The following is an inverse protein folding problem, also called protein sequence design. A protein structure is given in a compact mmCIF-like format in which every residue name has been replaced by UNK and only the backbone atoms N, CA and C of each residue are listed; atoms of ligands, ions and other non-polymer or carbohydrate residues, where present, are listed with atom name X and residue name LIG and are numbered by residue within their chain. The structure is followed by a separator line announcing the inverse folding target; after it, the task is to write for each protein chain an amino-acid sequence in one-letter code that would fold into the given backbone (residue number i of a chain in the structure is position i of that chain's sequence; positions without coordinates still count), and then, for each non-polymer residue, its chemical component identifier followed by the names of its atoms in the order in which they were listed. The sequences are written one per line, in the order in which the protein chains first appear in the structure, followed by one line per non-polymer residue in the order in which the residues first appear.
data_IF_240820144508
#
_entry.id   IF_240820144508
#
_cell.length_a   1.000
_cell.length_b   1.000
_cell.length_c   1.000
_cell.angle_alpha   90.00
_cell.angle_beta   90.00
_cell.angle_gamma   90.00
#
_symmetry.space_group_name_H-M   'P 1'
#
loop_
_entity.id
_entity.type
_entity.pdbx_description
1 polymer ?
#
# COMPACT_ATOMS: atom_id res chain seq x y z
N UNK A 1 -29.00 -40.75 45.44
CA UNK A 1 -28.49 -39.27 45.58
C UNK A 1 -28.43 -38.87 44.46
N UNK A 2 -29.09 -37.87 43.82
CA UNK A 2 -28.28 -37.01 42.23
C UNK A 2 -27.91 -36.19 43.20
N UNK A 3 -26.38 -35.23 42.60
CA UNK A 3 -25.88 -34.21 42.96
C UNK A 3 -25.85 -33.31 41.92
N UNK A 4 -27.16 -32.17 41.71
CA UNK A 4 -27.13 -31.37 40.26
C UNK A 4 -25.73 -30.15 40.30
N UNK A 5 -25.47 -29.84 39.70
CA UNK A 5 -24.20 -28.66 38.98
C UNK A 5 -24.61 -27.73 38.85
N UNK A 6 -24.94 -26.61 39.54
CA UNK A 6 -25.67 -25.32 39.15
C UNK A 6 -24.34 -25.00 37.99
N UNK A 7 -24.90 -24.12 37.14
CA UNK A 7 -24.35 -23.59 36.40
C UNK A 7 -23.13 -22.58 36.43
N UNK A 8 -22.03 -22.08 36.87
CA UNK A 8 -22.11 -20.73 37.21
C UNK A 8 -22.32 -19.07 36.17
N UNK A 9 -22.25 -18.40 36.35
CA UNK A 9 -22.46 -17.33 35.16
C UNK A 9 -21.19 -16.73 34.50
N UNK A 10 -21.26 -16.59 33.36
CA UNK A 10 -20.10 -16.22 32.14
C UNK A 10 -20.00 -15.03 32.36
N UNK A 11 -19.23 -14.53 32.89
CA UNK A 11 -18.82 -13.00 32.55
C UNK A 11 -18.37 -12.41 31.86
N UNK A 12 -19.71 -11.50 30.80
CA UNK A 12 -19.42 -10.87 29.61
C UNK A 12 -18.14 -10.36 29.85
N UNK A 13 -17.07 -10.70 28.87
CA UNK A 13 -15.93 -9.77 28.80
C UNK A 13 -16.23 -9.00 27.52
N UNK A 14 -16.50 -7.75 27.79
CA UNK A 14 -16.61 -6.41 27.03
C UNK A 14 -15.35 -6.57 26.40
N UNK A 15 -14.68 -6.94 25.51
CA UNK A 15 -13.78 -7.01 24.44
C UNK A 15 -13.19 -5.49 24.26
N UNK A 16 -13.28 -4.83 24.72
CA UNK A 16 -12.75 -3.24 24.45
C UNK A 16 -11.12 -3.21 23.48
N UNK A 17 -11.47 -2.88 22.49
CA UNK A 17 -9.93 -3.41 21.35
C UNK A 17 -9.58 -2.01 22.35
N UNK A 18 -8.46 -2.13 22.85
CA UNK A 18 -7.56 -1.06 22.97
C UNK A 18 -6.77 -0.93 21.37
N UNK A 19 -6.98 -0.14 20.68
CA UNK A 19 -6.44 0.32 19.91
C UNK A 19 -4.76 0.57 20.45
N UNK A 20 -3.64 -0.15 19.99
CA UNK A 20 -2.60 0.30 20.44
C UNK A 20 -2.09 1.54 19.75
N UNK A 21 -1.70 2.35 20.64
CA UNK A 21 -0.88 4.15 20.56
C UNK A 21 0.28 3.51 19.79
N UNK A 22 0.84 4.00 18.73
CA UNK A 22 2.18 3.99 18.43
C UNK A 22 3.18 4.82 19.16
N UNK A 23 4.36 3.97 19.54
CA UNK A 23 5.46 4.65 19.74
C UNK A 23 5.37 6.30 20.30
N UNK A 24 5.56 7.00 20.55
CA UNK A 24 5.83 8.42 20.72
C UNK A 24 7.41 8.38 19.41
N UNK A 25 8.04 7.53 19.75
CA UNK A 25 9.11 7.94 18.47
C UNK A 25 8.69 7.18 16.80
N UNK A 26 7.89 6.73 17.13
CA UNK A 26 7.42 6.79 15.67
C UNK A 26 6.57 7.91 15.21
N UNK A 27 5.89 8.43 15.81
CA UNK A 27 5.08 9.75 15.66
C UNK A 27 6.40 10.73 15.28
N UNK A 28 7.15 10.78 16.00
CA UNK A 28 8.43 12.07 15.55
C UNK A 28 9.12 12.02 15.11
N UNK A 29 9.45 10.67 14.30
CA UNK A 29 10.21 10.03 13.37
C UNK A 29 9.09 10.45 11.88
N UNK A 30 7.97 9.93 11.85
CA UNK A 30 6.99 9.78 10.65
C UNK A 30 6.02 11.23 10.10
N UNK A 31 5.52 11.77 11.25
CA UNK A 31 5.09 12.89 11.36
C UNK A 31 5.75 14.29 11.51
N UNK A 32 7.41 14.38 11.32
CA UNK A 32 7.86 15.27 10.96
C UNK A 32 8.36 16.44 9.64
N UNK A 33 7.67 15.78 9.12
CA UNK A 33 7.07 16.19 7.84
C UNK A 33 8.33 16.20 6.93
N UNK A 34 9.06 14.90 7.19
CA UNK A 34 10.25 14.44 6.56
C UNK A 34 10.01 13.32 5.80
N UNK A 35 10.44 13.29 4.56
CA UNK A 35 10.47 11.71 3.80
C UNK A 35 11.65 11.09 4.33
N UNK A 36 11.26 9.43 3.98
CA UNK A 36 12.26 8.60 4.45
C UNK A 36 13.14 7.82 2.59
N UNK A 37 14.13 8.30 2.26
CA UNK A 37 14.61 8.03 1.10
C UNK A 37 15.99 7.38 1.35
N UNK A 38 16.20 6.14 0.67
CA UNK A 38 17.07 4.63 0.49
C UNK A 38 17.07 4.83 -1.48
N UNK A 39 18.56 4.70 -1.61
CA UNK A 39 18.65 4.00 -3.20
C UNK A 39 19.11 3.29 -2.78
N UNK A 40 19.11 2.72 -4.04
CA UNK A 40 19.48 1.19 -4.08
C UNK A 40 20.35 1.09 -5.62
N UNK A 41 21.42 0.20 -5.18
CA UNK A 41 21.76 -0.52 -6.82
C UNK A 41 20.92 -1.38 -7.37
N UNK A 42 19.99 -1.81 -8.64
CA UNK A 42 19.22 -2.36 -8.99
C UNK A 42 20.48 -3.89 -9.61
N UNK A 43 19.97 -4.72 -9.68
CA UNK A 43 20.01 -6.26 -10.41
C UNK A 43 18.15 -6.57 -10.69
N UNK A 44 18.46 -5.97 -11.98
CA UNK A 44 16.95 -6.42 -12.57
C UNK A 44 17.20 -7.85 -14.01
N UNK A 45 16.60 -8.59 -13.27
CA UNK A 45 16.00 -10.03 -14.37
C UNK A 45 15.42 -9.84 -15.18
N UNK A 46 15.73 -9.88 -16.79
CA UNK A 46 15.33 -9.11 -18.37
C UNK A 46 15.68 -9.84 -19.32
N UNK A 47 14.59 -10.59 -20.05
CA UNK A 47 14.98 -11.19 -20.95
C UNK A 47 16.10 -12.42 -21.00
N UNK A 48 16.24 -13.44 -19.90
CA UNK A 48 16.87 -14.24 -19.06
C UNK A 48 18.52 -13.65 -18.93
N UNK A 49 18.89 -12.12 -19.02
CA UNK A 49 20.20 -11.72 -18.50
C UNK A 49 19.88 -10.84 -17.33
N UNK A 50 20.61 -10.68 -16.76
CA UNK A 50 20.74 -9.46 -15.19
C UNK A 50 21.30 -7.86 -16.07
N UNK A 51 20.03 -6.62 -15.53
CA UNK A 51 20.78 -5.51 -16.10
C UNK A 51 21.03 -4.60 -14.72
N UNK A 52 21.97 -4.09 -15.03
CA UNK A 52 21.80 -3.21 -13.72
C UNK A 52 21.77 -2.24 -13.81
N UNK A 53 21.13 -1.13 -13.02
CA UNK A 53 20.25 -0.55 -12.65
C UNK A 53 20.11 0.67 -11.15
N UNK A 54 19.13 1.39 -10.80
CA UNK A 54 18.87 2.30 -9.98
C UNK A 54 17.48 1.78 -9.27
N UNK A 55 17.35 1.82 -8.20
CA UNK A 55 16.03 2.07 -7.65
C UNK A 55 15.45 2.67 -6.10
N UNK A 56 14.90 3.54 -5.86
CA UNK A 56 14.84 3.86 -5.26
C UNK A 56 13.26 4.27 -4.15
N UNK A 57 13.37 4.53 -2.64
CA UNK A 57 12.15 4.42 -2.16
C UNK A 57 12.19 5.14 -1.59
N UNK A 58 10.83 6.07 -1.32
CA UNK A 58 10.42 7.25 -0.92
C UNK A 58 9.71 6.95 0.26
N UNK A 59 9.38 6.72 1.03
CA UNK A 59 8.39 6.79 2.34
C UNK A 59 8.29 8.25 2.94
N UNK A 60 6.59 8.42 2.95
CA UNK A 60 5.90 9.67 3.51
C UNK A 60 4.68 9.49 4.39
N UNK A 61 4.61 10.10 5.29
CA UNK A 61 3.30 10.12 5.86
C UNK A 61 2.07 11.14 5.28
N UNK A 62 0.87 10.71 5.04
CA UNK A 62 0.45 11.44 4.09
C UNK A 62 -1.27 11.99 4.81
N UNK A 63 -2.30 12.90 4.80
CA UNK A 63 -3.44 12.65 4.95
C UNK A 63 -3.86 12.58 3.71
N UNK A 64 -4.92 11.35 3.78
CA UNK A 64 -5.70 11.17 3.02
C UNK A 64 -7.05 10.69 3.06
N UNK A 65 -8.29 10.51 1.72
CA UNK A 65 -9.54 10.86 1.88
C UNK A 65 -9.90 9.63 1.38
N UNK A 66 -10.18 8.65 2.65
CA UNK A 66 -10.67 7.25 2.43
C UNK A 66 -11.70 6.79 1.10
N UNK A 67 -12.30 7.55 1.33
CA UNK A 67 -13.75 7.51 0.16
C UNK A 67 -13.31 7.77 -1.52
N UNK A 68 -12.44 9.07 -1.58
CA UNK A 68 -11.78 9.00 -3.03
C UNK A 68 -10.41 8.31 -3.12
N UNK A 69 -9.94 7.46 -2.11
CA UNK A 69 -8.95 7.49 -2.39
C UNK A 69 -7.55 8.20 -3.22
N UNK A 70 -7.43 9.69 -2.76
CA UNK A 70 -6.37 10.21 -2.89
C UNK A 70 -5.84 10.86 -1.77
N UNK A 71 -4.40 12.03 -2.45
CA UNK A 71 -4.11 12.86 -0.82
C UNK A 71 -4.83 14.04 -1.01
N UNK A 72 -5.25 14.49 0.24
CA UNK A 72 -6.00 15.82 0.53
C UNK A 72 -5.32 17.10 0.07
N UNK A 73 -6.39 17.85 -0.57
CA UNK A 73 -5.55 19.08 -1.29
C UNK A 73 -5.07 19.97 0.48
N UNK A 74 -6.27 19.72 1.17
CA UNK A 74 -6.15 20.70 2.56
C UNK A 74 -5.75 19.64 3.49
N UNK A 75 -4.87 19.58 4.33
CA UNK A 75 -4.18 18.91 5.21
C UNK A 75 -4.93 18.97 6.80
N UNK A 76 -5.95 20.08 6.95
CA UNK A 76 -6.33 20.40 8.07
C UNK A 76 -7.98 19.84 7.73
N UNK A 77 -8.04 19.36 7.18
CA UNK A 77 -9.81 18.78 6.69
C UNK A 77 -9.66 17.76 7.75
N UNK A 78 -10.87 18.34 8.87
CA UNK A 78 -11.15 17.18 9.70
C UNK A 78 -12.85 16.14 9.55
N UNK A 79 -12.70 16.26 7.91
CA UNK A 79 -13.95 14.88 8.27
C UNK A 79 -13.33 13.59 8.33
N UNK A 80 -14.24 13.02 8.58
CA UNK A 80 -14.31 11.48 9.38
C UNK A 80 -13.72 10.23 7.83
N UNK A 81 -13.31 11.05 6.82
CA UNK A 81 -12.92 10.67 5.41
C UNK A 81 -11.43 10.66 5.49
N UNK A 82 -10.71 11.91 5.99
CA UNK A 82 -9.34 11.49 6.42
C UNK A 82 -8.60 10.57 7.08
N UNK A 83 -7.78 9.72 6.53
CA UNK A 83 -6.92 8.75 6.97
C UNK A 83 -5.48 9.32 6.76
N UNK A 84 -4.58 8.71 7.78
CA UNK A 84 -3.47 8.46 8.04
C UNK A 84 -2.72 7.46 6.99
N UNK A 85 -1.95 7.84 5.96
CA UNK A 85 -1.76 6.65 5.18
C UNK A 85 0.30 6.80 5.23
N UNK A 86 1.34 6.19 4.94
CA UNK A 86 2.21 5.52 4.65
C UNK A 86 2.40 5.67 3.33
N UNK A 87 2.74 6.30 3.01
CA UNK A 87 2.69 5.85 1.28
C UNK A 87 4.06 5.82 1.00
N UNK A 88 4.76 4.66 0.09
CA UNK A 88 5.85 4.33 -0.37
C UNK A 88 5.72 4.60 -2.10
N UNK A 89 6.80 5.58 -2.44
CA UNK A 89 6.89 5.29 -3.59
C UNK A 89 7.96 4.26 -4.35
N UNK A 90 8.29 3.82 -4.91
CA UNK A 90 9.53 2.73 -5.47
C UNK A 90 9.48 3.25 -6.94
N UNK A 91 10.87 3.66 -7.51
CA UNK A 91 10.97 3.42 -8.51
C UNK A 91 11.84 2.57 -8.88
N UNK A 92 12.20 1.98 -10.31
CA UNK A 92 13.19 1.50 -10.66
C UNK A 92 13.57 1.79 -12.36
N UNK A 93 14.58 1.96 -12.25
CA UNK A 93 15.14 2.33 -14.00
C UNK A 93 16.26 1.50 -14.03
N UNK A 94 16.57 0.92 -15.07
CA UNK A 94 17.27 0.13 -15.56
C UNK A 94 17.42 0.10 -16.86
N UNK A 95 18.54 -0.42 -17.97
CA UNK A 95 18.78 -0.21 -19.23
C UNK A 95 18.69 -1.90 -20.07
N UNK A 96 18.20 -2.64 -20.76
CA UNK A 96 18.18 -3.22 -21.79
C UNK A 96 19.30 -2.62 -23.10
N UNK A 97 20.75 -3.17 -23.14
CA UNK A 97 21.50 -2.28 -23.68
C UNK A 97 21.24 -0.53 -24.21
N UNK A 98 19.77 -0.18 -25.12
CA UNK A 98 20.15 0.91 -25.25
C UNK A 98 18.91 1.30 -24.60
N UNK A 99 18.13 0.03 -24.68
CA UNK A 99 16.35 0.47 -24.49
C UNK A 99 16.17 0.62 -22.61
N UNK A 100 15.44 1.92 -22.25
CA UNK A 100 15.10 2.32 -21.26
C UNK A 100 14.22 1.58 -20.85
N UNK A 101 14.23 1.23 -19.67
CA UNK A 101 13.07 0.74 -18.22
C UNK A 101 12.65 1.92 -17.45
N UNK A 102 11.28 2.05 -17.11
CA UNK A 102 11.25 3.37 -16.16
C UNK A 102 9.95 2.65 -15.44
N UNK A 103 10.00 2.26 -13.76
CA UNK A 103 8.61 1.89 -14.01
C UNK A 103 8.77 2.60 -12.32
N UNK A 104 7.51 2.80 -11.75
CA UNK A 104 7.12 3.10 -10.88
C UNK A 104 6.14 2.30 -10.31
N UNK A 105 6.07 2.21 -8.00
CA UNK A 105 5.33 1.54 -8.02
C UNK A 105 4.46 2.79 -7.05
N UNK A 106 3.59 2.91 -6.22
CA UNK A 106 2.76 3.52 -4.63
C UNK A 106 2.09 2.95 -4.20
N UNK A 107 2.47 2.49 -3.23
CA UNK A 107 1.89 1.80 -2.05
C UNK A 107 0.64 2.77 -0.90
N UNK A 108 -0.42 2.96 -0.75
CA UNK A 108 -0.87 3.97 0.33
C UNK A 108 -1.79 3.30 1.13
N UNK A 109 -0.64 2.81 2.50
CA UNK A 109 -0.98 2.03 3.66
C UNK A 109 -1.36 2.44 4.55
N UNK A 110 -2.88 2.25 5.68
CA UNK A 110 -3.12 3.11 6.68
C UNK A 110 -2.34 2.65 7.86
N UNK A 111 -1.56 3.92 8.29
CA UNK A 111 -0.99 3.68 9.64
C UNK A 111 -1.68 3.19 10.79
N UNK A 112 -2.74 2.84 10.77
CA UNK A 112 -3.68 2.47 11.76
C UNK A 112 -4.26 1.03 10.98
N UNK A 113 -2.97 -0.27 11.38
CA UNK A 113 -3.30 -1.88 10.75
C UNK A 113 -4.54 -2.51 11.79
N UNK A 114 -4.83 -1.88 12.96
CA UNK A 114 -5.40 -2.73 13.77
C UNK A 114 -7.11 -2.13 13.39
N UNK A 115 -7.45 -1.01 12.53
CA UNK A 115 -8.56 -0.82 12.51
C UNK A 115 -8.83 -1.24 10.61
N UNK A 116 -7.44 -0.87 9.77
CA UNK A 116 -7.88 -1.17 8.35
C UNK A 116 -6.36 -1.74 7.65
N UNK A 117 -6.56 -2.81 8.06
CA UNK A 117 -5.27 -4.28 8.22
C UNK A 117 -4.59 -4.03 6.66
N UNK A 118 -4.98 -3.56 5.72
CA UNK A 118 -4.62 -3.87 4.07
C UNK A 118 -4.68 -2.38 3.47
N UNK A 119 -3.42 -2.23 2.64
CA UNK A 119 -3.66 -1.05 2.03
C UNK A 119 -4.96 -0.60 0.77
N UNK A 120 -5.36 0.63 1.08
CA UNK A 120 -6.51 1.78 0.25
C UNK A 120 -6.19 1.08 -1.02
N UNK A 121 -5.11 1.53 -1.52
CA UNK A 121 -4.42 1.46 -3.03
C UNK A 121 -3.26 1.22 -3.51
N UNK A 122 -3.17 0.60 -4.51
CA UNK A 122 -1.49 0.37 -5.47
C UNK A 122 -1.65 0.62 -6.24
N UNK A 123 -0.88 1.63 -7.19
CA UNK A 123 -0.86 1.85 -8.30
C UNK A 123 0.89 1.07 -8.82
N UNK A 124 0.62 0.90 -10.34
CA UNK A 124 1.68 0.64 -10.65
C UNK A 124 1.98 1.14 -12.19
N UNK A 125 2.89 1.74 -12.68
CA UNK A 125 3.33 2.07 -14.13
C UNK A 125 4.33 1.66 -14.57
N UNK A 126 4.24 1.29 -16.10
CA UNK A 126 5.76 0.88 -16.75
C UNK A 126 5.63 2.15 -17.81
N UNK A 127 6.90 2.22 -18.37
CA UNK A 127 6.98 3.20 -18.94
C UNK A 127 8.14 2.75 -19.97
N UNK A 128 8.20 2.44 -21.13
CA UNK A 128 8.90 2.08 -21.86
C UNK A 128 8.66 2.55 -23.16
N UNK A 129 9.82 2.31 -24.18
CA UNK A 129 9.93 3.00 -25.99
C UNK A 129 8.98 2.30 -26.70
N UNK A 130 8.34 0.85 -26.51
CA UNK A 130 6.96 -0.13 -27.13
C UNK A 130 5.74 0.51 -26.17
N UNK A 131 5.48 1.24 -25.42
CA UNK A 131 4.12 1.94 -24.51
C UNK A 131 4.28 1.88 -23.22
N UNK A 132 2.90 2.27 -22.76
CA UNK A 132 3.05 2.65 -21.49
C UNK A 132 2.53 1.80 -20.79
N UNK A 133 1.72 1.00 -19.43
CA UNK A 133 0.81 0.40 -18.66
C UNK A 133 0.77 0.99 -17.38
N UNK A 134 -0.14 1.08 -16.96
CA UNK A 134 -0.80 1.69 -15.73
C UNK A 134 -1.58 0.65 -15.23
N UNK A 135 -1.53 0.49 -13.89
CA UNK A 135 -2.28 -0.72 -12.84
C UNK A 135 -2.52 0.16 -12.02
N UNK A 136 -3.88 0.41 -11.28
CA UNK A 136 -4.49 0.77 -10.16
C UNK A 136 -5.47 -0.36 -9.40
N UNK A 137 -4.88 -0.75 -8.10
CA UNK A 137 -5.65 -1.43 -7.42
C UNK A 137 -6.35 -0.24 -5.78
N UNK A 138 -7.87 -0.09 -6.16
CA UNK A 138 -8.49 0.56 -5.25
C UNK A 138 -9.17 -0.49 -4.15
N UNK A 139 -9.31 -0.70 -2.90
CA UNK A 139 -10.09 -0.90 -1.87
C UNK A 139 -10.88 -0.82 -1.62
N UNK A 140 -12.17 -1.33 -1.59
CA UNK A 140 -13.79 -1.62 -1.82
C UNK A 140 -14.26 -2.27 -0.43
N UNK A 141 -15.50 -2.24 -0.07
CA UNK A 141 -16.44 -3.07 0.71
C UNK A 141 -16.23 -4.27 0.33
N UNK A 142 -15.65 -4.97 -0.86
CA UNK A 142 -16.20 -6.60 -0.90
C UNK A 142 -14.40 -6.78 -1.71
N UNK A 143 -13.77 -6.47 -1.65
CA UNK A 143 -11.64 -6.15 -2.23
C UNK A 143 -11.36 -5.80 -2.84
N UNK A 144 -10.59 -5.93 -3.44
CA UNK A 144 -9.67 -4.63 -4.60
C UNK A 144 -10.58 -4.35 -6.10
N UNK A 145 -10.89 -3.47 -6.65
CA UNK A 145 -11.03 -3.18 -7.56
C UNK A 145 -9.72 -2.97 -8.35
N UNK A 146 -9.45 -3.57 -9.36
CA UNK A 146 -8.11 -3.11 -10.13
C UNK A 146 -8.71 -2.93 -11.25
N UNK A 147 -8.11 -1.80 -11.79
CA UNK A 147 -7.99 -1.06 -13.44
C UNK A 147 -6.55 -1.06 -13.89
N UNK A 148 -7.06 -1.35 -15.33
CA UNK A 148 -5.50 -1.50 -15.74
C UNK A 148 -5.56 -0.47 -17.34
N UNK A 149 -4.72 -0.22 -17.85
CA UNK A 149 -4.36 0.04 -19.03
C UNK A 149 -3.20 -0.36 -20.02
N UNK A 150 -3.01 -0.87 -20.91
CA UNK A 150 -1.72 -1.40 -21.66
C UNK A 150 -2.03 -0.80 -22.90
N UNK A 151 -0.46 -0.47 -23.78
CA UNK A 151 -0.79 -0.41 -25.00
C UNK A 151 -0.60 -2.00 -25.42
N UNK A 152 -0.27 -2.94 -24.80
CA UNK A 152 -0.26 -4.46 -25.46
C UNK A 152 -1.29 -5.17 -25.54
N UNK A 153 -1.97 -5.55 -26.69
CA UNK A 153 -3.10 -6.16 -27.38
C UNK A 153 -3.60 -7.23 -26.45
N UNK A 154 -1.94 -8.18 -25.86
CA UNK A 154 -2.35 -9.52 -25.16
C UNK A 154 -3.04 -9.20 -23.63
N UNK A 155 -2.71 -7.48 -23.18
CA UNK A 155 -3.16 -7.14 -21.79
C UNK A 155 -4.39 -6.61 -21.82
N UNK A 156 -4.35 -5.88 -23.02
CA UNK A 156 -5.71 -4.94 -23.09
C UNK A 156 -5.83 -4.19 -21.84
N UNK A 157 -7.59 -3.66 -21.92
CA UNK A 157 -8.16 -2.71 -20.84
C UNK A 157 -8.29 -3.53 -19.53
N UNK A 158 -8.43 -3.63 -18.21
CA UNK A 158 -8.69 -4.40 -17.20
C UNK A 158 -9.97 -3.66 -16.55
N UNK A 159 -10.82 -4.41 -15.63
CA UNK A 159 -12.05 -3.27 -14.78
C UNK A 159 -12.46 -5.05 -14.54
N UNK A 160 -11.71 -5.39 -13.55
CA UNK A 160 -11.61 -6.48 -12.46
C UNK A 160 -11.93 -6.32 -11.00
N UNK A 161 -12.45 -7.40 -10.17
CA UNK A 161 -12.33 -7.29 -8.72
C UNK A 161 -11.91 -8.35 -8.10
N UNK A 162 -10.60 -8.14 -7.51
CA UNK A 162 -9.84 -9.04 -7.01
C UNK A 162 -10.31 -9.28 -5.05
N UNK A 163 -10.01 -10.41 -5.07
CA UNK A 163 -10.52 -10.99 -3.57
C UNK A 163 -9.84 -9.49 -2.69
N UNK A 164 -10.10 -9.33 -1.05
CA UNK A 164 -9.38 -8.31 -0.47
C UNK A 164 -8.49 -9.90 0.05
N UNK A 165 -7.03 -9.55 0.13
CA UNK A 165 -5.80 -10.28 0.39
C UNK A 165 -5.20 -8.89 1.11
N UNK A 166 -4.02 -9.17 1.89
CA UNK A 166 -2.80 -8.18 2.11
C UNK A 166 -1.93 -8.60 0.56
N UNK A 167 -1.47 -7.28 0.51
CA UNK A 167 -0.59 -7.28 -0.69
C UNK A 167 0.60 -7.51 -1.02
N UNK A 168 1.48 -7.92 -1.67
CA UNK A 168 3.22 -7.69 -1.14
C UNK A 168 3.68 -6.69 -1.55
N UNK A 169 3.06 -5.49 -2.06
CA UNK A 169 3.41 -4.30 -2.18
C UNK A 169 3.46 -3.47 -0.68
N UNK A 170 2.79 -4.29 -0.04
CA UNK A 170 2.41 -3.77 1.56
C UNK A 170 3.23 -3.74 2.36
N UNK A 171 4.36 -5.15 2.24
CA UNK A 171 5.69 -5.34 3.11
C UNK A 171 6.14 -4.36 3.39
N UNK A 172 6.87 -3.52 2.10
CA UNK A 172 8.10 -2.46 2.71
C UNK A 172 7.38 -1.35 3.51
N UNK A 173 6.33 -1.37 3.77
CA UNK A 173 5.45 -0.33 4.38
C UNK A 173 4.93 -1.09 6.07
N UNK A 174 5.26 -2.29 5.79
CA UNK A 174 4.99 -3.11 7.43
C UNK A 174 5.89 -3.07 7.97
N UNK A 175 7.07 -3.24 7.22
CA UNK A 175 8.64 -3.49 8.12
C UNK A 175 9.33 -2.24 8.72
N UNK A 176 8.27 -0.80 8.33
CA UNK A 176 8.80 0.24 9.01
C UNK A 176 7.67 1.09 10.26
#
# INVERSE_FOLDING_TARGET
SIVACTPSNSQDQSNSQVSAEKPAEFNDYWYAGKAEITSYELEQARYGEIHSGEAVLVFVTEPFSNGKQVKLDDWRDQSDDNVSVMKLNMTKKFLTGIYPYSMMMSTFTPVSYDQDPNAFKVTTSSQEWCGHTFMQLNLKEKGYQLRGFSYFESEGDIDEKVKEVMLEDEIWSRIR
#
